data_IF_006603192614
#
_entry.id   IF_006603192614
#
_cell.length_a   1.000
_cell.length_b   1.000
_cell.length_c   1.000
_cell.angle_alpha   90.00
_cell.angle_beta   90.00
_cell.angle_gamma   90.00
#
_symmetry.space_group_name_H-M   'P 1'
#
loop_
_entity.id
_entity.type
_entity.pdbx_description
1 polymer ?
#
# COMPACT_ATOMS: atom_id res chain seq x y z
N UNK A 1 11.28 7.85 -10.65
CA UNK A 1 10.96 6.14 -10.58
C UNK A 1 9.62 6.55 -9.85
N UNK A 2 8.56 5.71 -10.00
CA UNK A 2 7.11 5.67 -9.54
C UNK A 2 7.17 4.52 -8.27
N UNK A 3 6.82 4.63 -7.00
CA UNK A 3 6.93 3.89 -6.44
C UNK A 3 4.99 3.15 -6.67
N UNK A 4 5.22 1.62 -6.22
CA UNK A 4 3.89 0.79 -6.36
C UNK A 4 2.79 1.58 -6.09
N UNK A 5 2.74 2.26 -4.40
CA UNK A 5 1.88 2.77 -4.10
C UNK A 5 1.52 4.35 -4.53
N UNK A 6 2.19 4.45 -5.36
CA UNK A 6 1.93 5.87 -5.86
C UNK A 6 1.13 5.73 -7.10
N UNK A 7 1.53 4.60 -7.83
CA UNK A 7 0.97 4.46 -9.10
C UNK A 7 -0.24 3.86 -8.60
N UNK A 8 -0.37 3.04 -7.76
CA UNK A 8 -1.89 2.28 -7.41
C UNK A 8 -2.46 3.10 -7.10
N UNK A 9 -2.50 4.29 -6.64
CA UNK A 9 -3.26 5.25 -5.91
C UNK A 9 -3.81 6.88 -6.30
N UNK A 10 -2.91 6.84 -7.80
CA UNK A 10 -2.97 7.72 -8.75
C UNK A 10 -4.22 7.85 -8.91
N UNK A 11 -4.80 9.51 -9.00
CA UNK A 11 -5.79 9.77 -9.61
C UNK A 11 -7.42 9.19 -8.50
N UNK A 12 -7.11 8.31 -7.20
CA UNK A 12 -7.91 7.99 -6.47
C UNK A 12 -8.13 9.48 -5.03
N UNK A 13 -9.25 9.05 -4.69
CA UNK A 13 -9.85 9.87 -3.67
C UNK A 13 -10.44 8.85 -2.64
N UNK A 14 -9.40 8.98 -1.22
CA UNK A 14 -9.64 7.92 -0.20
C UNK A 14 -10.94 8.39 0.40
N UNK A 15 -11.74 7.33 1.07
CA UNK A 15 -13.08 7.65 1.50
C UNK A 15 -12.79 7.28 3.17
N UNK A 16 -12.44 8.19 4.03
CA UNK A 16 -12.38 8.25 5.15
C UNK A 16 -13.17 7.21 6.21
N UNK A 17 -14.63 7.15 5.70
CA UNK A 17 -15.55 5.94 6.81
C UNK A 17 -15.47 4.69 6.34
N UNK A 18 -14.46 4.72 5.40
CA UNK A 18 -14.25 3.21 4.90
C UNK A 18 -13.34 2.51 5.35
N UNK A 19 -11.99 3.55 5.93
CA UNK A 19 -10.84 2.76 6.54
C UNK A 19 -11.19 2.08 7.38
N UNK A 20 -11.56 2.28 8.63
CA UNK A 20 -11.59 1.67 9.78
C UNK A 20 -12.52 0.37 9.53
N UNK A 21 -13.76 0.20 8.68
CA UNK A 21 -14.21 -1.12 8.29
C UNK A 21 -13.03 -2.10 7.35
N UNK A 22 -12.88 -1.47 6.25
CA UNK A 22 -11.13 -1.90 5.64
C UNK A 22 -10.01 -2.89 7.13
N UNK A 23 -9.89 -2.13 7.97
CA UNK A 23 -8.62 -2.42 9.24
C UNK A 23 -7.91 -1.53 9.74
N UNK A 24 -8.09 -0.51 8.80
CA UNK A 24 -7.21 0.95 9.32
C UNK A 24 -7.71 1.26 10.80
N UNK A 25 -6.58 1.43 11.73
CA UNK A 25 -7.00 1.73 13.16
C UNK A 25 -6.55 3.47 13.09
N UNK A 26 -7.32 3.75 13.63
CA UNK A 26 -6.97 5.63 13.88
C UNK A 26 -6.46 5.75 14.90
N UNK A 27 -4.87 6.44 14.34
CA UNK A 27 -4.05 7.08 14.77
C UNK A 27 -4.05 8.49 15.20
N UNK A 28 -3.38 9.31 16.14
CA UNK A 28 -3.34 10.90 16.21
C UNK A 28 -2.79 11.71 14.98
N UNK A 29 -1.77 10.95 13.81
CA UNK A 29 -1.43 11.20 12.96
C UNK A 29 -2.47 11.00 11.69
N UNK A 30 -3.37 10.46 11.60
CA UNK A 30 -4.13 9.75 10.72
C UNK A 30 -4.55 8.41 10.72
N UNK A 31 -3.91 6.96 10.27
CA UNK A 31 -4.54 5.60 10.19
C UNK A 31 -3.63 5.03 9.39
N UNK A 32 -3.47 3.85 9.90
CA UNK A 32 -2.49 2.73 9.66
C UNK A 32 -3.05 1.55 9.61
N UNK A 33 -2.86 1.04 8.26
CA UNK A 33 -2.79 -0.38 8.52
C UNK A 33 -1.68 -1.49 8.33
N UNK A 34 -1.46 -3.02 8.96
CA UNK A 34 -0.58 -3.74 8.82
C UNK A 34 -1.00 -4.95 8.41
N UNK A 35 -0.60 -5.31 7.30
CA UNK A 35 -0.69 -6.96 7.12
C UNK A 35 0.35 -7.72 7.10
N UNK A 36 0.46 -9.21 7.52
CA UNK A 36 0.95 -9.94 7.23
C UNK A 36 1.26 -10.56 5.36
N UNK A 37 2.07 -10.78 4.79
CA UNK A 37 1.44 -11.78 3.90
C UNK A 37 3.14 -12.70 3.17
N UNK A 38 2.67 -13.31 2.30
CA UNK A 38 3.40 -14.48 2.03
C UNK A 38 3.85 -15.04 2.91
N UNK A 39 3.42 -15.81 3.32
CA UNK A 39 3.46 -16.75 5.07
C UNK A 39 4.43 -16.06 5.82
N UNK A 40 4.07 -14.82 6.31
CA UNK A 40 4.50 -14.18 7.38
C UNK A 40 5.49 -13.44 7.27
N UNK A 41 5.90 -13.47 5.99
CA UNK A 41 7.82 -13.37 5.41
C UNK A 41 7.98 -12.22 5.36
N UNK A 42 7.15 -11.28 5.35
CA UNK A 42 6.72 -9.54 4.78
C UNK A 42 5.81 -8.98 5.52
N UNK A 43 5.28 -7.74 6.16
CA UNK A 43 4.67 -7.18 6.43
C UNK A 43 4.35 -5.73 5.72
N UNK A 44 3.32 -5.31 5.32
CA UNK A 44 2.70 -4.03 4.49
C UNK A 44 2.21 -3.59 5.90
N UNK A 45 2.67 -1.91 5.74
CA UNK A 45 2.36 -1.26 6.53
C UNK A 45 1.86 -0.09 5.37
N UNK A 46 0.17 0.39 5.41
CA UNK A 46 0.35 1.46 4.80
C UNK A 46 -0.17 2.55 5.82
N UNK A 47 -0.14 3.81 5.66
CA UNK A 47 -0.34 5.42 6.45
C UNK A 47 -0.93 6.00 5.54
N UNK A 48 -1.98 6.59 6.42
CA UNK A 48 -2.73 7.71 5.65
C UNK A 48 -2.61 8.82 6.34
N UNK A 49 -1.98 10.13 6.09
CA UNK A 49 -2.05 11.29 6.59
C UNK A 49 -1.97 12.29 5.91
N UNK A 50 -3.28 13.31 6.15
CA UNK A 50 -3.33 14.46 5.50
C UNK A 50 -4.03 14.25 4.26
N UNK A 51 -4.91 12.93 4.43
CA UNK A 51 -5.35 12.62 2.82
C UNK A 51 -4.32 12.47 2.11
N UNK A 52 -3.24 12.06 2.13
CA UNK A 52 -1.79 10.82 1.85
C UNK A 52 -1.60 9.73 2.18
N UNK A 53 -1.36 9.12 1.18
CA UNK A 53 -1.02 7.51 1.49
C UNK A 53 0.12 7.56 1.40
N UNK A 54 0.85 6.74 1.85
CA UNK A 54 2.26 5.79 1.96
C UNK A 54 2.26 4.15 2.84
N UNK A 55 2.89 3.67 2.11
CA UNK A 55 2.71 2.21 2.15
C UNK A 55 4.95 2.07 2.21
N UNK A 56 4.70 1.23 3.08
CA UNK A 56 6.08 0.47 3.20
C UNK A 56 6.52 -1.29 3.34
N UNK A 57 6.84 -1.93 2.46
CA UNK A 57 7.11 -3.53 3.03
C UNK A 57 8.20 -3.68 3.81
N UNK A 58 8.03 -4.09 4.73
CA UNK A 58 9.18 -5.01 5.84
C UNK A 58 9.40 -6.45 6.08
N UNK A 59 11.11 -6.66 5.51
CA UNK A 59 11.37 -8.30 5.40
C UNK A 59 11.46 -8.21 7.30
N UNK A 60 10.09 -8.93 7.22
CA UNK A 60 10.35 -9.66 8.95
C UNK A 60 11.11 -10.54 9.09
N UNK A 61 12.01 -11.20 8.05
CA UNK A 61 13.54 -11.83 8.61
C UNK A 61 14.37 -11.02 9.21
N UNK A 62 14.87 -9.87 8.50
CA UNK A 62 15.67 -8.99 8.70
C UNK A 62 15.16 -7.80 9.68
N UNK A 63 14.24 -7.55 9.52
CA UNK A 63 13.70 -6.12 9.87
C UNK A 63 13.38 -4.73 9.46
N UNK A 64 14.28 -4.82 8.38
CA UNK A 64 14.50 -4.16 7.38
C UNK A 64 13.54 -3.66 6.24
N UNK A 65 13.47 -2.36 5.80
CA UNK A 65 12.49 -2.07 4.53
C UNK A 65 12.64 -2.95 3.30
N UNK A 66 12.14 -3.41 2.40
CA UNK A 66 12.04 -4.02 1.52
C UNK A 66 12.12 -3.31 0.47
N UNK A 67 12.79 -2.36 -0.11
CA UNK A 67 12.39 -1.31 -1.07
C UNK A 67 13.09 -2.17 -2.37
N UNK A 68 13.38 -3.28 -2.20
CA UNK A 68 13.41 -3.75 -4.22
C UNK A 68 12.22 -3.95 -4.96
N UNK A 69 11.35 -3.94 -4.56
CA UNK A 69 10.01 -3.78 -5.12
C UNK A 69 9.78 -2.89 -5.76
N UNK A 70 10.27 -1.38 -5.46
CA UNK A 70 10.36 -0.15 -5.91
C UNK A 70 11.37 0.46 -6.58
N UNK A 71 12.55 -1.04 -7.35
CA UNK A 71 13.33 -0.69 -8.24
C UNK A 71 13.59 -1.86 -9.58
N UNK A 72 13.25 -0.75 -10.50
CA UNK A 72 12.67 -1.84 -11.88
C UNK A 72 13.85 -2.56 -12.10
N UNK A 73 14.78 -2.11 -11.90
CA UNK A 73 16.15 -3.04 -12.27
C UNK A 73 16.11 -4.34 -11.46
N UNK A 74 15.49 -4.47 -10.64
CA UNK A 74 15.64 -5.77 -9.53
C UNK A 74 14.68 -6.50 -10.02
N UNK A 75 15.00 -7.69 -11.15
CA UNK A 75 14.28 -8.37 -11.39
C UNK A 75 13.95 -10.01 -10.70
N UNK A 76 13.68 -10.93 -11.35
CA UNK A 76 13.30 -12.45 -10.62
C UNK A 76 11.95 -12.59 -9.83
N UNK A 77 12.44 -14.31 -9.66
CA UNK A 77 11.07 -14.94 -9.26
C UNK A 77 10.88 -14.30 -7.88
N UNK A 78 11.63 -14.21 -7.44
CA UNK A 78 11.09 -13.78 -5.77
C UNK A 78 10.86 -12.44 -5.88
N UNK A 79 11.40 -11.76 -6.05
CA UNK A 79 11.05 -9.94 -5.88
C UNK A 79 9.56 -9.52 -6.42
N UNK A 80 9.85 -10.64 -7.34
CA UNK A 80 8.36 -10.47 -8.41
C UNK A 80 6.89 -11.17 -7.83
N UNK A 81 7.50 -12.51 -6.78
CA UNK A 81 6.19 -12.78 -6.09
C UNK A 81 5.90 -11.37 -5.25
N UNK A 82 6.79 -10.98 -4.29
CA UNK A 82 6.41 -9.57 -3.35
C UNK A 82 5.71 -8.86 -3.67
N UNK A 83 6.61 -8.11 -5.19
CA UNK A 83 5.63 -7.56 -6.16
C UNK A 83 4.05 -7.89 -6.28
N UNK A 84 3.54 -8.74 -6.67
CA UNK A 84 2.27 -9.36 -6.96
C UNK A 84 1.66 -9.35 -5.78
N UNK A 85 1.86 -9.88 -4.90
CA UNK A 85 1.26 -9.86 -3.69
C UNK A 85 1.19 -8.83 -2.84
N UNK A 86 2.02 -7.75 -2.89
CA UNK A 86 1.80 -6.42 -2.34
C UNK A 86 0.62 -5.35 -3.16
N UNK A 87 0.78 -5.42 -4.49
CA UNK A 87 -0.07 -4.96 -5.76
C UNK A 87 -0.88 -5.70 -5.17
N UNK A 88 -1.75 -6.71 -5.28
CA UNK A 88 -3.11 -7.60 -4.58
C UNK A 88 -3.52 -7.05 -3.32
N UNK A 89 -2.87 -6.32 -2.33
CA UNK A 89 -2.75 -5.93 -1.10
C UNK A 89 -3.26 -4.39 -1.36
N UNK A 90 -2.72 -3.59 -2.09
CA UNK A 90 -2.99 -2.26 -2.54
C UNK A 90 -4.27 -1.77 -3.46
N UNK A 91 -4.59 -2.93 -4.18
CA UNK A 91 -5.70 -3.38 -4.83
C UNK A 91 -6.92 -3.19 -4.17
N UNK A 92 -6.89 -3.95 -3.35
CA UNK A 92 -7.84 -4.07 -2.68
C UNK A 92 -8.29 -3.01 -1.56
N UNK A 93 -7.40 -2.29 -0.80
CA UNK A 93 -7.76 -0.87 -0.91
C UNK A 93 -8.05 0.40 -1.20
N UNK A 94 -7.55 0.44 -2.66
CA UNK A 94 -8.41 1.12 -3.31
C UNK A 94 -9.33 1.24 -3.84
N UNK A 95 -9.88 -0.33 -4.02
CA UNK A 95 -10.94 -0.86 -4.47
C UNK A 95 -12.26 -0.63 -3.21
N UNK A 96 -11.69 -0.99 -1.98
CA UNK A 96 -12.92 -0.72 -0.79
C UNK A 96 -12.90 0.68 -0.29
N UNK A 97 -11.51 1.32 -0.30
CA UNK A 97 -11.35 2.44 0.33
C UNK A 97 -11.08 4.25 0.03
N UNK A 98 -11.44 3.98 -1.36
CA UNK A 98 -10.86 4.60 -2.83
C UNK A 98 -11.98 4.71 -3.61
N UNK A 99 -12.07 6.33 -4.36
CA UNK A 99 -13.42 6.03 -5.59
C UNK A 99 -12.08 6.80 -6.69
N UNK A 100 -12.33 6.08 -7.52
CA UNK A 100 -12.05 7.35 -8.58
C UNK A 100 -12.24 9.10 -8.66
N UNK A 101 -11.02 9.56 -8.92
CA UNK A 101 -11.03 11.19 -8.91
C UNK A 101 -11.90 11.76 -10.23
N UNK A 102 -13.44 12.00 -10.30
CA UNK A 102 -14.35 11.76 -11.81
C UNK A 102 -13.85 13.07 -11.74
N UNK A 103 -14.20 14.02 -10.89
CA UNK A 103 -14.00 15.60 -11.33
C UNK A 103 -12.91 16.26 -11.67
N UNK A 104 -12.12 14.83 -11.69
CA UNK A 104 -10.35 15.62 -12.03
C UNK A 104 -10.71 15.77 -13.42
N UNK A 105 -12.04 15.25 -14.00
CA UNK A 105 -12.02 16.28 -15.26
C UNK A 105 -13.22 16.91 -15.16
N UNK A 106 -12.75 17.53 -15.36
CA UNK A 106 -13.87 18.74 -16.09
C UNK A 106 -13.44 18.56 -17.39
#
# INVERSE_FOLDING_TARGET
>A
MTRMIDDVFKRKTIIPKRLSDFGFQKSAAGYIYKTEFLDGAFLAVITIQNNKIDGHVIDLTTGDEYFQINVPAMQGSFVNSVRTAYQKILNEIAEKCCQAALFASP
#
